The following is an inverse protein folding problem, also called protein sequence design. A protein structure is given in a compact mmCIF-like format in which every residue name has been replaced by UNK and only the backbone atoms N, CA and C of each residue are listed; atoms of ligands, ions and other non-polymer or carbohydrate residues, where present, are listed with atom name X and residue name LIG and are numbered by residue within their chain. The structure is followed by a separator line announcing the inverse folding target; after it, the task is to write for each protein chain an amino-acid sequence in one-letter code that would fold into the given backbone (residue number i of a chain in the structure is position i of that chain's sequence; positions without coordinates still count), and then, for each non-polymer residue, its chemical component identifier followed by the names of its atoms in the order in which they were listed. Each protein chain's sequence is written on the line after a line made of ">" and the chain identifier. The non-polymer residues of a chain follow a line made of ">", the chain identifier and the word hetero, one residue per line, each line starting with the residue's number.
data_IF_759617919987
#
_entry.id   IF_759617919987
#
_cell.length_a   1.000
_cell.length_b   1.000
_cell.length_c   1.000
_cell.angle_alpha   90.00
_cell.angle_beta   90.00
_cell.angle_gamma   90.00
#
_symmetry.space_group_name_H-M   'P 1'
#
loop_
_entity.id
_entity.type
_entity.pdbx_description
1 polymer ?
#
# COMPACT_ATOMS: atom_id res chain seq x y z
N UNK A 1 -16.93 -11.32 6.23
CA UNK A 1 -15.85 -12.50 7.35
C UNK A 1 -14.71 -11.92 6.61
N UNK A 2 -13.60 -11.90 7.43
CA UNK A 2 -12.19 -11.87 7.15
C UNK A 2 -11.53 -12.40 8.20
N UNK A 3 -11.99 -14.31 7.63
CA UNK A 3 -10.38 -15.19 8.78
C UNK A 3 -9.34 -14.99 8.21
N UNK A 4 -8.11 -14.00 8.72
CA UNK A 4 -6.89 -14.30 8.33
C UNK A 4 -6.27 -14.65 9.47
N UNK A 5 -5.20 -15.60 9.75
CA UNK A 5 -4.65 -16.52 10.73
C UNK A 5 -6.27 -17.25 12.25
N UNK A 6 -6.73 -17.81 11.32
CA UNK A 6 -7.95 -18.83 12.72
C UNK A 6 -8.32 -18.24 13.99
N UNK A 7 -8.14 -17.09 13.92
CA UNK A 7 -8.17 -16.34 15.17
C UNK A 7 -9.87 -15.97 14.77
N UNK A 8 -11.36 -16.50 15.17
CA UNK A 8 -12.64 -16.15 15.29
C UNK A 8 -12.74 -14.66 16.12
N UNK A 9 -11.82 -13.51 15.29
CA UNK A 9 -11.89 -12.08 15.92
C UNK A 9 -13.61 -11.50 16.99
N UNK A 10 -14.21 -12.49 17.61
CA UNK A 10 -15.33 -11.91 18.34
C UNK A 10 -14.95 -10.39 19.38
N UNK A 11 -14.53 -9.04 18.95
CA UNK A 11 -14.95 -8.13 19.33
C UNK A 11 -14.47 -6.98 18.81
N UNK A 12 -14.99 -5.81 18.38
CA UNK A 12 -14.81 -4.62 17.71
C UNK A 12 -13.39 -3.65 18.63
N UNK A 13 -13.16 -4.16 20.10
CA UNK A 13 -12.26 -4.10 21.12
C UNK A 13 -10.82 -4.11 20.55
N UNK A 14 -10.59 -5.70 20.26
CA UNK A 14 -9.41 -5.72 20.01
C UNK A 14 -8.29 -5.19 19.04
N UNK A 15 -9.26 -4.36 17.85
CA UNK A 15 -8.75 -3.76 16.99
C UNK A 15 -8.17 -2.07 17.49
N UNK A 16 -8.74 -1.95 18.35
CA UNK A 16 -8.34 -0.29 19.50
C UNK A 16 -6.82 -0.81 20.20
N UNK A 17 -6.32 -2.08 20.50
CA UNK A 17 -4.93 -2.31 20.92
C UNK A 17 -4.30 -2.05 20.47
N UNK A 18 -2.96 -1.39 20.46
CA UNK A 18 -1.75 -0.60 19.40
C UNK A 18 -1.39 -1.70 19.00
N UNK A 19 -0.56 -2.80 20.15
CA UNK A 19 0.28 -3.66 19.51
C UNK A 19 -0.19 -5.02 18.73
N UNK A 20 -1.52 -5.62 18.99
CA UNK A 20 -2.57 -6.56 18.13
C UNK A 20 -2.39 -5.54 16.78
N UNK A 21 -3.24 -4.45 16.58
CA UNK A 21 -3.44 -3.83 15.36
C UNK A 21 -1.97 -3.91 14.34
N UNK A 22 -0.97 -3.02 15.21
CA UNK A 22 0.00 -3.22 14.39
C UNK A 22 0.70 -4.58 13.26
N UNK A 23 0.25 -5.42 14.91
CA UNK A 23 0.51 -7.44 14.79
C UNK A 23 -0.64 -7.33 13.18
N UNK A 24 -1.55 -7.10 13.33
CA UNK A 24 -2.72 -7.84 12.09
C UNK A 24 -1.91 -7.10 11.16
N UNK A 25 -2.13 -6.25 10.93
CA UNK A 25 -2.02 -4.64 9.75
C UNK A 25 -0.58 -5.20 8.95
N UNK A 26 0.35 -5.46 10.05
CA UNK A 26 1.86 -6.12 9.60
C UNK A 26 1.84 -7.59 8.57
N UNK A 27 1.28 -8.25 9.71
CA UNK A 27 0.47 -9.58 8.53
C UNK A 27 -0.14 -9.82 7.52
N UNK A 28 -0.98 -8.45 7.15
CA UNK A 28 -1.54 -8.25 6.37
C UNK A 28 -1.12 -7.37 4.92
N UNK A 29 -0.09 -6.74 5.10
CA UNK A 29 1.11 -6.17 4.49
C UNK A 29 1.62 -7.25 4.02
N UNK A 30 2.59 -8.32 4.98
CA UNK A 30 2.85 -9.15 4.45
C UNK A 30 2.85 -9.81 3.30
N UNK A 31 0.78 -10.45 3.51
CA UNK A 31 0.19 -10.80 2.31
C UNK A 31 0.63 -10.75 1.09
N UNK A 32 0.44 -9.04 1.00
CA UNK A 32 -0.08 -8.18 0.22
C UNK A 32 1.23 -7.78 -0.65
N UNK A 33 2.21 -7.79 0.02
CA UNK A 33 3.91 -7.68 -0.48
C UNK A 33 4.28 -9.12 -1.13
N UNK A 34 3.82 -10.10 -0.62
CA UNK A 34 4.04 -11.57 -1.03
C UNK A 34 3.01 -11.52 -2.78
N UNK A 35 1.98 -10.86 -2.79
CA UNK A 35 0.62 -10.78 -3.91
C UNK A 35 1.44 -10.14 -4.62
N UNK A 36 2.02 -9.11 -4.57
CA UNK A 36 2.55 -8.03 -5.58
C UNK A 36 3.84 -7.84 -6.00
N UNK A 37 5.15 -9.17 -4.98
CA UNK A 37 5.94 -9.14 -4.96
C UNK A 37 6.83 -8.17 -5.13
N UNK A 38 6.66 -7.39 -3.78
CA UNK A 38 6.94 -6.15 -3.34
C UNK A 38 6.39 -4.89 -3.93
N UNK A 39 5.51 -4.93 -4.72
CA UNK A 39 5.68 -3.43 -5.79
C UNK A 39 4.43 -2.73 -4.71
N UNK A 40 5.14 -1.33 -4.34
CA UNK A 40 4.52 -0.77 -3.39
C UNK A 40 3.36 -0.16 -3.61
N UNK A 41 3.03 0.38 -4.86
CA UNK A 41 1.69 1.08 -5.72
C UNK A 41 0.88 0.20 -5.62
N UNK A 42 0.82 -1.46 -6.29
CA UNK A 42 -0.29 -2.39 -5.55
C UNK A 42 -0.23 -2.57 -4.36
N UNK A 43 0.61 -2.60 -3.60
CA UNK A 43 0.47 -2.82 -1.73
C UNK A 43 -0.62 -1.70 -1.60
N UNK A 44 -0.39 -0.51 -1.69
CA UNK A 44 -1.09 0.51 -1.26
C UNK A 44 -2.37 0.55 -1.60
N UNK A 45 -2.40 0.30 -2.60
CA UNK A 45 -3.70 0.88 -3.31
C UNK A 45 -4.87 -0.77 -2.92
N UNK A 46 -3.99 -2.17 -2.88
CA UNK A 46 -4.86 -3.25 -2.34
C UNK A 46 -4.94 -3.60 -0.99
N UNK A 47 -4.40 -2.24 -0.23
CA UNK A 47 -4.53 -2.49 1.64
C UNK A 47 -5.92 -1.68 1.36
N UNK A 48 -5.92 -0.20 0.87
CA UNK A 48 -7.39 0.72 0.77
C UNK A 48 -8.75 -0.21 0.25
N UNK A 49 -8.03 -0.20 -1.16
CA UNK A 49 -9.53 -0.98 -2.11
C UNK A 49 -10.00 -2.16 -2.61
N UNK A 50 -8.92 -3.09 -1.89
CA UNK A 50 -8.78 -4.67 -1.98
C UNK A 50 -7.91 -4.89 -3.18
N UNK A 51 -7.43 -6.47 -2.98
CA UNK A 51 -6.59 -7.04 -3.78
C UNK A 51 -7.36 -7.48 -5.35
N UNK A 52 -8.35 -7.52 -5.33
CA UNK A 52 -9.46 -8.20 -6.87
C UNK A 52 -9.58 -6.93 -7.40
N UNK A 53 -9.53 -5.52 -6.68
CA UNK A 53 -9.78 -4.19 -7.71
C UNK A 53 -8.07 -3.99 -8.55
N UNK A 54 -7.34 -3.72 -7.59
CA UNK A 54 -5.45 -3.95 -8.38
C UNK A 54 -5.68 -4.66 -9.05
N UNK A 55 -6.07 -6.28 -9.24
CA UNK A 55 -5.73 -6.91 -10.02
C UNK A 55 -5.99 -5.99 -11.47
N UNK A 56 -7.69 -5.66 -11.33
CA UNK A 56 -8.07 -5.07 -12.86
C UNK A 56 -7.11 -3.66 -13.19
N UNK A 57 -6.86 -3.19 -12.37
CA UNK A 57 -6.02 -1.63 -12.80
C UNK A 57 -4.86 -2.13 -13.06
N UNK A 58 -4.35 -3.02 -12.97
CA UNK A 58 -2.72 -3.34 -13.11
C UNK A 58 -2.89 -4.03 -14.83
N UNK A 59 -3.90 -4.33 -15.18
CA UNK A 59 -4.15 -4.85 -16.38
C UNK A 59 -4.25 -3.76 -17.40
N UNK A 60 -4.39 -2.60 -16.72
CA UNK A 60 -4.63 -1.26 -18.12
C UNK A 60 -3.58 -0.89 -18.62
N UNK A 61 -3.18 -0.59 -19.91
CA UNK A 61 -1.99 -0.30 -20.39
C UNK A 61 -1.36 0.70 -20.02
N UNK A 62 0.03 0.72 -19.13
CA UNK A 62 0.67 1.64 -18.91
C UNK A 62 0.98 1.62 -17.58
N UNK A 63 -0.26 1.03 -16.69
CA UNK A 63 -0.13 0.53 -15.20
C UNK A 63 0.93 -0.31 -14.62
N UNK A 64 2.34 -0.31 -15.16
CA UNK A 64 3.28 -0.86 -14.85
C UNK A 64 4.42 0.32 -14.39
N UNK A 65 4.16 2.06 -14.95
CA UNK A 65 4.34 2.87 -14.49
C UNK A 65 3.49 3.93 -13.42
N UNK A 66 3.71 4.33 -12.46
CA UNK A 66 3.29 5.14 -11.18
C UNK A 66 2.22 5.71 -11.33
N UNK A 67 2.49 6.73 -11.88
CA UNK A 67 1.38 7.68 -12.16
C UNK A 67 0.33 7.71 -12.87
N UNK A 68 0.50 6.57 -14.24
CA UNK A 68 -0.70 5.61 -15.04
C UNK A 68 -1.00 5.07 -14.30
N UNK A 69 -0.57 4.32 -13.45
CA UNK A 69 -1.52 3.31 -12.34
C UNK A 69 -2.32 3.88 -11.61
N UNK A 70 -1.97 5.13 -10.53
CA UNK A 70 -2.72 5.87 -9.74
C UNK A 70 -3.82 6.39 -10.71
N UNK A 71 -3.31 7.43 -12.07
CA UNK A 71 -4.77 7.74 -12.65
C UNK A 71 -5.90 7.20 -13.06
N UNK A 72 -5.37 5.46 -13.42
CA UNK A 72 -6.11 4.88 -13.72
C UNK A 72 -7.11 3.80 -11.97
N UNK A 73 -7.07 4.13 -11.09
CA UNK A 73 -7.25 4.21 -10.04
C UNK A 73 -8.74 4.74 -10.20
N UNK A 74 -10.04 4.16 -9.87
CA UNK A 74 -11.10 4.13 -9.82
C UNK A 74 -11.91 5.44 -8.97
N UNK A 75 -11.45 5.19 -7.74
CA UNK A 75 -11.92 5.92 -6.46
C UNK A 75 -10.60 6.93 -6.22
N UNK A 76 -11.29 7.87 -6.39
CA UNK A 76 -10.81 9.16 -5.87
C UNK A 76 -10.04 9.36 -4.68
N UNK A 77 -10.58 8.12 -3.61
CA UNK A 77 -10.31 7.90 -2.08
C UNK A 77 -8.93 6.92 -2.37
N UNK A 78 -8.82 6.26 -2.97
CA UNK A 78 -8.13 5.48 -3.21
C UNK A 78 -6.85 5.65 -3.68
N UNK A 79 -7.07 6.89 -4.74
CA UNK A 79 -5.73 7.66 -5.26
C UNK A 79 -5.58 8.61 -4.18
N UNK A 80 -6.08 9.28 -3.46
CA UNK A 80 -5.69 10.32 -2.47
C UNK A 80 -4.58 9.46 -1.28
N UNK A 81 -5.57 8.03 -1.19
CA UNK A 81 -4.73 7.24 0.13
C UNK A 81 -3.13 7.02 -0.46
N UNK A 82 -3.51 6.36 -1.72
CA UNK A 82 -1.99 5.77 -2.25
C UNK A 82 -0.76 7.23 -2.40
N UNK A 83 -1.54 8.16 -2.89
CA UNK A 83 -0.11 9.50 -2.97
C UNK A 83 -0.25 9.91 -1.30
N UNK A 84 -1.15 10.22 -0.52
CA UNK A 84 -0.78 9.93 0.97
C UNK A 84 0.06 9.32 1.72
N UNK A 85 0.07 7.94 1.77
CA UNK A 85 0.65 7.49 2.50
C UNK A 85 2.53 6.83 1.54
N UNK A 86 2.59 7.04 0.21
CA UNK A 86 3.43 7.81 -0.23
C UNK A 86 4.67 8.48 0.05
N UNK A 87 3.92 9.42 0.22
CA UNK A 87 4.40 10.91 0.91
C UNK A 87 5.18 10.65 2.12
N UNK A 88 4.03 10.14 2.99
CA UNK A 88 4.65 9.71 4.62
C UNK A 88 5.21 8.78 4.20
N UNK A 89 5.60 8.00 3.53
CA UNK A 89 6.69 6.54 3.68
C UNK A 89 7.97 7.67 3.61
N UNK A 90 8.10 8.30 2.35
CA UNK A 90 9.27 8.73 2.13
C UNK A 90 9.88 9.85 3.37
N UNK A 91 8.67 10.81 3.97
CA UNK A 91 8.90 11.76 5.33
C UNK A 91 9.34 10.79 6.17
N UNK A 92 8.94 9.80 6.56
CA UNK A 92 9.35 8.87 7.91
C UNK A 92 10.84 8.59 6.94
N UNK A 93 11.29 8.01 5.77
CA UNK A 93 12.35 7.70 5.61
C UNK A 93 13.47 8.80 5.79
N UNK A 94 13.35 9.86 5.44
CA UNK A 94 14.14 11.18 5.69
C UNK A 94 14.41 11.44 7.10
N UNK A 95 13.57 11.56 7.77
CA UNK A 95 13.24 11.40 9.66
C UNK A 95 13.99 10.21 10.39
N UNK A 96 14.43 9.36 9.79
CA UNK A 96 14.70 7.87 10.16
C UNK A 96 16.38 7.65 9.60
N UNK A 97 16.68 8.78 8.80
CA UNK A 97 18.23 9.02 8.55
C UNK A 97 18.87 7.68 7.70
N UNK A 98 18.01 7.17 6.64
CA UNK A 98 18.04 5.64 6.25
C UNK A 98 17.56 5.93 5.16
N UNK A 99 18.91 6.51 4.23
CA UNK A 99 18.55 7.52 2.83
C UNK A 99 19.67 6.21 1.92
N UNK A 100 19.12 4.96 1.67
CA UNK A 100 20.05 4.48 0.50
C UNK A 100 18.65 4.54 -0.34
N UNK A 101 18.40 5.31 -1.23
CA UNK A 101 17.75 5.66 -2.53
C UNK A 101 18.35 5.54 -3.41
N UNK A 102 17.92 4.34 -4.05
CA UNK A 102 18.15 3.78 -5.40
C UNK A 102 17.75 4.66 -6.58
N UNK A 103 18.15 4.78 -7.53
CA UNK A 103 18.42 6.24 -8.71
C UNK A 103 16.87 5.64 -9.34
N UNK A 104 16.62 4.26 -9.37
CA UNK A 104 15.11 4.12 -9.63
C UNK A 104 13.90 4.83 -8.47
N UNK A 105 13.97 4.59 -7.49
CA UNK A 105 13.22 5.35 -6.33
C UNK A 105 12.69 6.99 -6.71
N UNK A 106 14.05 7.63 -7.18
CA UNK A 106 14.57 9.49 -7.05
C UNK A 106 13.34 9.31 -8.51
N UNK A 107 13.66 8.67 -9.71
CA UNK A 107 12.77 9.19 -11.00
C UNK A 107 11.45 8.51 -10.44
N UNK A 108 10.82 7.86 -9.51
CA UNK A 108 9.14 7.86 -9.20
C UNK A 108 8.75 9.65 -8.70
N UNK A 109 9.60 10.48 -8.14
CA UNK A 109 10.00 11.21 -7.36
C UNK A 109 9.90 12.57 -8.47
N UNK A 110 10.36 12.47 -9.31
CA UNK A 110 10.44 13.79 -10.32
C UNK A 110 9.53 13.79 -11.76
N UNK A 111 8.79 12.66 -11.69
CA UNK A 111 7.27 12.88 -12.66
C UNK A 111 6.49 13.65 -12.23
N UNK A 112 6.60 14.78 -11.61
CA UNK A 112 5.32 15.89 -11.41
C UNK A 112 4.13 15.38 -10.43
N UNK A 113 4.08 15.70 -9.00
CA UNK A 113 2.68 15.37 -8.45
C UNK A 113 2.22 16.69 -8.24
#
# INVERSE_FOLDING_TARGET
>A
MASLAGVRLKANRFLFEPELNIHLGSLYVKQLSRMFRGDKKYMLAAYNAGPHRVKRWRKIPGSDKLDIFIENIEFSETRLYVKNVLKNYWAYKLLTNNFEISDNELLSFNDGW
#
